data_IF_963969398042
#
_entry.id   IF_963969398042
#
_cell.length_a   1.000
_cell.length_b   1.000
_cell.length_c   1.000
_cell.angle_alpha   90.00
_cell.angle_beta   90.00
_cell.angle_gamma   90.00
#
_symmetry.space_group_name_H-M   'P 1'
#
loop_
_entity.id
_entity.type
_entity.pdbx_description
1 polymer ?
#
# COMPACT_ATOMS: atom_id res chain seq x y z
N UNK A 1 36.27 65.23 20.12
CA UNK A 1 35.70 64.65 19.28
C UNK A 1 36.09 62.86 19.30
N UNK A 2 34.66 62.35 19.82
CA UNK A 2 34.04 60.69 19.36
C UNK A 2 35.40 59.78 18.84
N UNK A 3 35.51 58.61 19.06
CA UNK A 3 34.58 57.58 19.78
C UNK A 3 35.51 56.31 20.02
N UNK A 4 35.36 55.55 20.45
CA UNK A 4 35.62 54.30 20.63
C UNK A 4 34.41 53.53 20.26
N UNK A 5 35.20 52.03 19.40
CA UNK A 5 34.11 50.52 19.36
C UNK A 5 33.95 49.78 18.23
N UNK A 6 33.75 49.07 17.61
CA UNK A 6 33.55 48.05 17.98
C UNK A 6 33.93 46.67 18.08
N UNK A 7 34.52 45.37 18.12
CA UNK A 7 34.77 44.34 18.17
C UNK A 7 33.29 43.45 17.48
N UNK A 8 33.56 43.26 16.10
CA UNK A 8 31.75 42.22 15.27
C UNK A 8 32.21 40.87 15.46
N UNK A 9 32.33 39.80 16.79
CA UNK A 9 32.50 38.39 16.46
C UNK A 9 30.86 37.97 16.02
N UNK A 10 31.47 37.74 14.53
CA UNK A 10 29.70 37.24 14.02
C UNK A 10 29.79 35.81 14.38
N UNK A 11 29.32 35.37 15.50
CA UNK A 11 28.44 34.27 15.88
C UNK A 11 28.02 33.69 14.27
N UNK A 12 28.47 32.46 13.78
CA UNK A 12 27.62 31.78 12.70
C UNK A 12 26.47 30.77 13.51
N UNK A 13 25.57 30.93 13.43
CA UNK A 13 24.29 29.22 14.32
C UNK A 13 23.99 29.04 13.03
N UNK A 14 24.85 27.68 12.94
CA UNK A 14 24.48 26.98 12.05
C UNK A 14 23.27 25.67 12.67
N UNK A 15 22.60 26.67 12.10
CA UNK A 15 20.77 25.87 12.45
C UNK A 15 21.47 23.87 11.76
N UNK A 16 21.84 22.87 12.52
CA UNK A 16 21.66 22.23 11.82
C UNK A 16 20.21 21.28 12.00
N UNK A 17 18.95 21.76 10.74
CA UNK A 17 18.01 20.59 10.82
C UNK A 17 18.05 19.38 10.47
N UNK A 18 18.44 18.68 11.56
CA UNK A 18 18.04 17.30 11.64
C UNK A 18 17.07 16.70 11.19
N UNK A 19 16.54 16.70 9.83
CA UNK A 19 15.55 16.43 9.35
C UNK A 19 15.49 14.87 9.83
N UNK A 20 14.64 14.54 10.53
CA UNK A 20 14.24 12.99 10.95
C UNK A 20 13.39 12.36 10.14
N UNK A 21 14.05 12.78 8.88
CA UNK A 21 13.63 11.61 7.45
C UNK A 21 13.14 10.35 7.68
N UNK A 22 12.41 10.03 8.98
CA UNK A 22 11.60 8.73 9.47
C UNK A 22 11.21 8.27 8.37
N UNK A 23 12.07 7.12 7.40
CA UNK A 23 11.31 6.65 6.00
C UNK A 23 10.51 5.70 6.84
N UNK A 24 9.19 6.00 6.37
CA UNK A 24 7.96 5.33 6.86
C UNK A 24 7.97 4.43 5.53
N UNK A 25 8.82 3.12 6.32
CA UNK A 25 8.73 2.01 5.77
C UNK A 25 7.27 1.49 5.58
N UNK A 26 7.23 1.20 3.84
CA UNK A 26 5.81 0.71 4.08
C UNK A 26 5.69 -1.00 4.15
N UNK A 27 4.91 -1.31 5.43
CA UNK A 27 5.32 -2.47 5.97
C UNK A 27 4.39 -3.32 4.46
N UNK A 28 5.30 -4.80 4.48
CA UNK A 28 4.90 -5.60 3.17
C UNK A 28 4.07 -6.88 3.77
N UNK A 29 3.14 -7.14 3.33
CA UNK A 29 2.58 -8.69 3.55
C UNK A 29 3.53 -9.73 3.24
N UNK A 30 4.78 -9.28 2.47
CA UNK A 30 4.81 -10.35 1.56
C UNK A 30 4.56 -10.86 0.08
N UNK A 31 5.00 -11.87 -0.34
CA UNK A 31 4.08 -12.50 -1.19
C UNK A 31 3.16 -14.21 -0.56
N UNK A 32 2.39 -13.66 -0.41
CA UNK A 32 1.12 -14.78 0.17
C UNK A 32 0.14 -15.40 -0.99
N UNK A 33 0.11 -16.44 -0.35
CA UNK A 33 -1.51 -16.98 -1.79
C UNK A 33 -2.94 -16.17 -1.17
N UNK A 34 -3.30 -16.12 -2.23
CA UNK A 34 -4.11 -14.95 -2.22
C UNK A 34 -5.57 -15.36 -1.13
N UNK A 35 -5.65 -16.59 -1.24
CA UNK A 35 -6.87 -17.83 -0.12
C UNK A 35 -6.37 -17.40 1.21
N UNK A 36 -5.93 -16.97 1.71
CA UNK A 36 -5.03 -16.50 2.74
C UNK A 36 -4.96 -14.78 2.90
N UNK A 37 -5.63 -14.24 2.20
CA UNK A 37 -5.22 -12.75 2.35
C UNK A 37 -6.44 -12.57 3.00
N UNK A 38 -7.59 -12.98 3.08
CA UNK A 38 -8.74 -12.73 4.06
C UNK A 38 -8.23 -12.90 5.76
N UNK A 39 -8.24 -13.84 5.98
CA UNK A 39 -7.15 -14.45 7.62
C UNK A 39 -6.47 -13.64 7.65
N UNK A 40 -5.26 -13.10 6.62
CA UNK A 40 -4.31 -12.09 6.82
C UNK A 40 -4.76 -11.10 7.20
N UNK A 41 -5.75 -10.62 6.33
CA UNK A 41 -5.90 -9.04 6.27
C UNK A 41 -6.56 -8.92 7.93
N UNK A 42 -7.64 -10.14 8.34
CA UNK A 42 -8.61 -9.67 9.50
C UNK A 42 -7.53 -9.91 10.75
N UNK A 43 -6.71 -10.57 10.98
CA UNK A 43 -5.29 -10.88 11.89
C UNK A 43 -4.40 -9.84 11.74
N UNK A 44 -3.72 -8.76 10.56
CA UNK A 44 -2.67 -8.16 10.65
C UNK A 44 -2.99 -6.60 10.10
N UNK A 45 -4.10 -6.87 9.21
CA UNK A 45 -4.37 -4.97 8.55
C UNK A 45 -5.70 -4.86 9.42
N UNK A 46 -5.90 -4.92 10.24
CA UNK A 46 -7.48 -4.54 10.86
C UNK A 46 -7.44 -2.82 10.76
N UNK A 47 -8.43 -2.43 11.23
CA UNK A 47 -8.89 -1.22 11.06
C UNK A 47 -7.58 -0.18 11.33
N UNK A 48 -6.40 -0.26 11.72
CA UNK A 48 -5.67 0.15 12.05
C UNK A 48 -4.22 0.17 10.83
N UNK A 49 -4.63 -0.55 10.07
CA UNK A 49 -3.10 -0.48 8.75
C UNK A 49 -4.33 -0.51 7.42
N UNK A 50 -3.68 1.12 6.73
CA UNK A 50 -4.33 1.23 5.32
C UNK A 50 -3.25 0.10 4.17
N UNK A 51 -4.12 -0.85 3.43
CA UNK A 51 -3.57 -0.73 2.34
C UNK A 51 -2.87 0.17 0.89
N UNK A 52 -1.92 0.41 1.00
CA UNK A 52 -1.27 1.51 -0.20
C UNK A 52 -1.02 0.49 -1.50
N UNK A 53 -0.73 -0.14 -1.59
CA UNK A 53 0.02 -1.29 -3.27
C UNK A 53 -0.65 -2.36 -3.25
N UNK A 54 -1.17 -3.11 -4.28
CA UNK A 54 -1.27 -4.30 -4.80
C UNK A 54 -0.59 -4.73 -5.48
N UNK A 55 0.25 -5.81 -5.45
CA UNK A 55 0.46 -6.81 -6.79
C UNK A 55 0.39 -7.97 -6.58
N UNK A 56 -0.01 -8.87 -7.95
CA UNK A 56 -0.13 -9.82 -8.00
C UNK A 56 0.59 -10.53 -9.17
N UNK A 57 0.70 -12.19 -9.19
CA UNK A 57 1.73 -12.49 -9.72
C UNK A 57 0.79 -14.23 -9.54
N UNK A 58 1.14 -15.46 -10.80
CA UNK A 58 0.94 -17.11 -10.75
C UNK A 58 2.03 -17.05 -9.60
N UNK A 59 1.18 -18.49 -8.86
CA UNK A 59 2.61 -19.40 -8.05
C UNK A 59 3.73 -19.91 -9.04
N UNK A 60 4.85 -19.97 -9.04
CA UNK A 60 5.76 -20.78 -9.29
C UNK A 60 5.93 -22.39 -9.20
N UNK A 61 4.95 -22.53 -8.38
CA UNK A 61 4.46 -23.96 -7.90
C UNK A 61 3.41 -24.25 -8.67
N UNK A 62 4.04 -25.53 -9.76
CA UNK A 62 3.08 -26.29 -10.87
C UNK A 62 2.51 -27.43 -10.04
N UNK A 63 1.44 -27.09 -10.10
CA UNK A 63 0.74 -28.34 -9.69
C UNK A 63 -0.81 -28.16 -9.98
N UNK A 64 -1.63 -27.79 -11.25
CA UNK A 64 -2.39 -27.74 -12.04
C UNK A 64 -2.89 -26.18 -12.09
N UNK A 65 -4.24 -25.84 -12.94
CA UNK A 65 -4.70 -24.61 -13.23
C UNK A 65 -5.78 -23.82 -12.31
N UNK A 66 -5.32 -24.16 -10.94
CA UNK A 66 -5.53 -23.78 -9.97
C UNK A 66 -5.77 -22.12 -9.26
N UNK A 67 -7.05 -22.04 -9.33
CA UNK A 67 -7.02 -20.58 -8.44
C UNK A 67 -6.62 -20.21 -7.34
N UNK A 68 -6.47 -21.01 -6.85
CA UNK A 68 -5.43 -21.41 -5.59
C UNK A 68 -4.36 -21.18 -5.82
N UNK A 69 -3.81 -20.81 -7.21
CA UNK A 69 -2.20 -20.56 -7.20
C UNK A 69 -1.65 -19.35 -7.48
N UNK A 70 -2.93 -18.42 -7.42
CA UNK A 70 -2.56 -16.64 -6.99
C UNK A 70 -1.94 -16.14 -6.03
N UNK A 71 -0.83 -15.43 -6.36
CA UNK A 71 -0.18 -14.59 -5.44
C UNK A 71 -0.42 -13.71 -5.11
N UNK A 72 -0.50 -12.74 -4.01
CA UNK A 72 -0.69 -11.12 -3.84
C UNK A 72 0.88 -10.70 -2.68
N UNK A 73 1.26 -9.33 -3.53
CA UNK A 73 1.63 -8.93 -2.08
C UNK A 73 1.12 -7.39 -1.61
N UNK A 74 0.84 -6.98 -0.78
CA UNK A 74 0.18 -5.49 -0.23
C UNK A 74 0.81 -4.68 0.44
N UNK A 75 1.69 -3.61 0.44
CA UNK A 75 2.24 -2.85 0.93
C UNK A 75 0.72 -1.97 1.90
N UNK A 76 1.54 -1.74 2.79
CA UNK A 76 0.20 -0.63 3.72
C UNK A 76 1.60 0.73 4.89
N UNK A 77 0.38 1.03 5.48
CA UNK A 77 0.97 2.05 6.36
C UNK A 77 0.01 2.24 7.50
N UNK A 78 0.17 3.38 8.83
CA UNK A 78 -0.66 2.96 9.24
C UNK A 78 -2.22 4.08 9.38
N UNK A 79 -2.77 3.85 9.64
CA UNK A 79 -4.23 3.79 9.13
C UNK A 79 -4.84 5.25 10.52
N UNK A 80 -4.15 6.31 10.63
CA UNK A 80 -5.01 7.57 11.72
C UNK A 80 -6.39 7.67 11.64
N UNK A 81 -6.58 8.46 10.46
CA UNK A 81 -7.62 8.39 9.40
C UNK A 81 -9.11 7.25 9.56
N UNK A 82 -8.17 6.16 10.27
CA UNK A 82 -9.51 4.84 10.06
C UNK A 82 -10.48 5.12 8.15
N UNK A 83 -9.30 5.28 7.30
CA UNK A 83 -9.81 5.56 6.11
C UNK A 83 -10.62 4.01 6.14
N UNK A 84 -11.88 3.56 5.58
CA UNK A 84 -12.40 2.06 4.83
C UNK A 84 -11.66 1.50 3.86
N UNK A 85 -11.03 0.79 4.29
CA UNK A 85 -10.78 0.03 2.73
C UNK A 85 -11.42 -1.40 2.29
N UNK A 86 -11.37 -1.75 0.41
CA UNK A 86 -11.72 -2.73 0.37
C UNK A 86 -10.54 -3.61 -0.56
N UNK A 87 -10.19 -5.02 -0.70
CA UNK A 87 -9.53 -5.64 -1.44
C UNK A 87 -10.36 -6.91 -2.80
N UNK A 88 -9.88 -7.23 -2.95
CA UNK A 88 -10.01 -8.33 -4.11
C UNK A 88 -8.99 -8.89 -5.19
N UNK A 89 -9.16 -10.31 -5.88
CA UNK A 89 -8.04 -10.59 -6.91
C UNK A 89 -9.28 -11.87 -7.89
N UNK A 90 -8.47 -11.64 -8.57
CA UNK A 90 -8.93 -12.72 -9.91
C UNK A 90 -9.48 -12.62 -11.34
N UNK A 91 -10.86 -12.68 -11.57
CA UNK A 91 -11.20 -12.25 -13.11
C UNK A 91 -12.44 -11.52 -12.84
N UNK A 92 -12.97 -11.85 -11.65
CA UNK A 92 -14.40 -10.65 -11.39
C UNK A 92 -14.17 -9.28 -10.67
N UNK A 93 -12.75 -9.17 -10.91
CA UNK A 93 -12.02 -7.74 -10.26
C UNK A 93 -12.87 -6.71 -11.19
N UNK A 94 -12.92 -6.77 -12.15
CA UNK A 94 -13.82 -5.06 -12.79
C UNK A 94 -15.35 -5.37 -12.57
N UNK A 95 -15.84 -6.38 -12.56
CA UNK A 95 -17.43 -6.46 -11.86
C UNK A 95 -17.38 -6.05 -10.25
N UNK A 96 -17.14 -5.92 -9.55
CA UNK A 96 -16.02 -5.85 -8.37
C UNK A 96 -16.08 -4.57 -8.07
N UNK A 97 -15.34 -3.72 -8.67
CA UNK A 97 -15.15 -1.96 -9.34
C UNK A 97 -16.42 -1.40 -9.09
N UNK A 98 -16.93 -1.56 -9.91
CA UNK A 98 -18.30 -0.96 -10.06
C UNK A 98 -19.60 -0.92 -8.93
N UNK A 99 -19.22 -2.29 -8.27
CA UNK A 99 -20.44 -2.66 -6.98
C UNK A 99 -19.46 -1.40 -5.92
N UNK A 100 -18.19 -1.45 -5.69
CA UNK A 100 -17.50 -0.67 -4.59
C UNK A 100 -17.47 0.79 -5.21
N UNK A 101 -17.44 1.21 -6.26
CA UNK A 101 -17.89 2.62 -6.87
C UNK A 101 -18.95 2.99 -6.38
N UNK A 102 -19.93 2.36 -6.58
CA UNK A 102 -21.57 3.00 -6.29
C UNK A 102 -21.60 2.67 -4.81
N UNK A 103 -20.40 2.34 -3.83
CA UNK A 103 -20.58 2.25 -2.57
C UNK A 103 -19.83 3.62 -2.13
N UNK A 104 -18.83 4.27 -3.09
CA UNK A 104 -18.33 5.77 -2.98
C UNK A 104 -16.69 5.03 -2.52
N UNK A 105 -16.65 3.74 -2.35
CA UNK A 105 -14.74 3.43 -2.43
C UNK A 105 -14.15 4.03 -4.13
N UNK A 106 -12.90 4.27 -4.06
CA UNK A 106 -12.21 4.46 -5.16
C UNK A 106 -10.82 3.40 -5.25
N UNK A 107 -10.73 3.27 -6.54
CA UNK A 107 -9.58 2.03 -6.58
C UNK A 107 -8.18 2.89 -6.42
N UNK A 108 -7.28 2.52 -5.43
CA UNK A 108 -6.58 3.41 -5.37
C UNK A 108 -4.78 2.19 -5.64
N UNK A 109 -5.28 1.02 -5.96
CA UNK A 109 -4.13 0.62 -6.89
C UNK A 109 -4.62 -1.27 -7.26
N UNK A 110 -4.31 -1.25 -8.46
CA UNK A 110 -4.35 -2.97 -8.87
C UNK A 110 -2.98 -2.88 -9.65
N UNK A 111 -2.84 -4.34 -9.83
CA UNK A 111 -2.37 -4.83 -10.58
C UNK A 111 -2.44 -6.27 -11.53
N UNK A 112 -1.81 -6.73 -12.34
CA UNK A 112 -2.83 -8.07 -13.42
C UNK A 112 -1.95 -8.81 -13.86
N UNK A 113 -1.52 -10.06 -13.99
CA UNK A 113 -0.98 -10.86 -14.88
C UNK A 113 -1.69 -11.99 -15.68
N UNK A 114 -1.24 -12.12 -16.50
CA UNK A 114 -1.73 -13.58 -17.62
C UNK A 114 -1.63 -14.91 -17.49
N UNK A 115 -2.21 -15.82 -17.47
CA UNK A 115 -2.13 -17.27 -17.28
C UNK A 115 -1.90 -17.80 -18.66
N UNK A 116 -1.26 -18.85 -18.18
CA UNK A 116 -0.86 -19.65 -19.65
C UNK A 116 -2.09 -19.85 -20.66
N UNK A 117 -2.89 -20.38 -20.02
CA UNK A 117 -4.97 -19.96 -20.34
C UNK A 117 -5.07 -18.94 -21.54
N UNK A 118 -4.32 -18.11 -21.11
CA UNK A 118 -4.62 -16.71 -21.90
C UNK A 118 -5.60 -15.69 -20.08
N UNK A 119 -6.02 -16.59 -19.36
CA UNK A 119 -7.26 -15.75 -18.65
C UNK A 119 -6.25 -14.75 -18.02
N UNK A 120 -6.95 -13.38 -18.21
CA UNK A 120 -6.55 -12.37 -17.41
C UNK A 120 -6.94 -12.31 -16.01
N UNK A 121 -5.75 -12.47 -15.09
CA UNK A 121 -6.16 -12.30 -13.44
C UNK A 121 -5.61 -10.79 -12.92
N UNK A 122 -6.88 -10.55 -12.08
CA UNK A 122 -6.37 -8.52 -11.25
C UNK A 122 -6.44 -9.08 -9.49
N UNK A 123 -5.94 -7.87 -9.28
CA UNK A 123 -6.12 -8.05 -8.31
C UNK A 123 -6.14 -5.94 -7.79
N UNK A 124 -6.94 -5.66 -6.95
CA UNK A 124 -7.12 -4.40 -6.20
C UNK A 124 -7.80 -4.07 -5.35
N UNK A 125 -7.22 -2.37 -4.86
CA UNK A 125 -7.35 -2.30 -3.70
C UNK A 125 -8.07 -0.91 -3.87
N UNK A 126 -9.22 -0.95 -3.13
CA UNK A 126 -10.06 0.48 -2.99
C UNK A 126 -9.86 0.98 -1.29
N UNK A 127 -9.90 2.39 -1.53
CA UNK A 127 -10.27 3.25 -0.45
C UNK A 127 -11.69 3.74 -0.58
N UNK A 128 -12.31 4.22 0.87
CA UNK A 128 -13.68 5.34 0.68
C UNK A 128 -12.63 6.36 1.77
N UNK A 129 -12.68 6.89 1.30
CA UNK A 129 -12.33 8.36 2.17
C UNK A 129 -13.82 9.33 2.43
N UNK A 130 -14.05 9.96 3.75
CA UNK A 130 -14.80 10.32 3.78
C UNK A 130 -14.85 12.19 3.57
#
# INVERSE_FOLDING_TARGET
MTNAGYIRLGTVAVSLCLALSGSAYAKSTGWLNANRLQDFGREHLHANALPTSISCKDSDVVAGMDRRNTMVKIEYSSNPEHIKWKWAWGGLVGKIDRDYAAKGYKMVSQDSFRRPSGLLMRCAIWQKRN
#
